data_IF_713230792382
#
_entry.id   IF_713230792382
#
_cell.length_a   1.000
_cell.length_b   1.000
_cell.length_c   1.000
_cell.angle_alpha   90.00
_cell.angle_beta   90.00
_cell.angle_gamma   90.00
#
_symmetry.space_group_name_H-M   'P 1'
#
loop_
_entity.id
_entity.type
_entity.pdbx_description
1 polymer ?
#
# COMPACT_ATOMS: atom_id res chain seq x y z
N UNK A 1 8.38 -20.55 6.77
CA UNK A 1 8.03 -18.81 7.12
C UNK A 1 8.34 -18.05 7.52
N UNK A 2 9.41 -16.86 6.70
CA UNK A 2 9.46 -16.05 7.39
C UNK A 2 8.74 -15.39 8.45
N UNK A 3 8.81 -14.29 9.68
CA UNK A 3 7.73 -13.96 10.38
C UNK A 3 7.80 -12.79 9.91
N UNK A 4 7.15 -11.57 9.50
CA UNK A 4 6.56 -10.16 9.15
C UNK A 4 7.79 -9.69 10.01
N UNK A 5 8.08 -9.70 11.19
CA UNK A 5 9.02 -8.93 11.80
C UNK A 5 10.58 -9.00 11.25
N UNK A 6 10.85 -10.72 11.04
CA UNK A 6 12.64 -10.56 10.43
C UNK A 6 12.26 -10.30 8.67
N UNK A 7 11.01 -10.20 7.98
CA UNK A 7 11.02 -9.42 6.66
C UNK A 7 10.74 -8.24 7.06
N UNK A 8 10.81 -7.53 7.88
CA UNK A 8 11.04 -5.86 8.43
C UNK A 8 12.34 -5.60 8.77
N UNK A 9 12.92 -6.14 9.44
CA UNK A 9 14.22 -6.28 10.28
C UNK A 9 15.38 -6.26 8.82
N UNK A 10 14.98 -8.00 7.80
CA UNK A 10 15.84 -7.68 6.70
C UNK A 10 15.74 -6.68 5.28
N UNK A 11 14.34 -5.74 5.37
CA UNK A 11 14.41 -5.05 4.86
C UNK A 11 15.23 -3.71 5.12
N UNK A 12 15.29 -3.29 6.45
CA UNK A 12 15.64 -2.34 7.66
C UNK A 12 16.95 -2.39 7.44
N UNK A 13 17.86 -3.90 7.12
CA UNK A 13 18.84 -4.03 7.02
C UNK A 13 19.74 -3.52 5.71
N UNK A 14 18.77 -4.19 4.89
CA UNK A 14 19.03 -4.22 3.30
C UNK A 14 19.29 -2.90 2.56
N UNK A 15 18.31 -1.84 3.29
CA UNK A 15 18.44 -0.06 3.13
C UNK A 15 19.55 0.30 3.94
N UNK A 16 20.15 -0.48 5.10
CA UNK A 16 21.27 0.02 5.56
C UNK A 16 21.24 1.28 6.68
N UNK A 17 19.66 0.86 8.12
CA UNK A 17 19.43 1.08 9.18
C UNK A 17 20.66 -0.01 9.80
N UNK A 18 21.11 0.74 11.19
CA UNK A 18 21.88 0.26 11.96
C UNK A 18 22.09 0.32 13.24
N UNK A 19 20.58 0.55 14.00
CA UNK A 19 20.22 0.08 15.10
C UNK A 19 20.32 -1.70 15.38
N UNK A 20 19.92 -1.47 16.65
CA UNK A 20 20.15 -3.38 17.09
C UNK A 20 18.79 -4.02 16.54
N UNK A 21 19.54 -5.10 16.43
CA UNK A 21 18.50 -6.28 16.07
C UNK A 21 16.74 -6.19 17.45
N UNK A 22 17.14 -5.67 18.41
CA UNK A 22 16.22 -5.41 19.44
C UNK A 22 15.13 -4.66 19.42
N UNK A 23 15.67 -3.29 18.97
CA UNK A 23 15.28 -2.17 17.88
C UNK A 23 14.15 -2.30 17.04
N UNK A 24 14.95 -2.69 15.79
CA UNK A 24 14.14 -3.52 14.76
C UNK A 24 13.17 -4.02 14.89
N UNK A 25 13.29 -5.06 15.73
CA UNK A 25 12.02 -6.09 16.40
C UNK A 25 10.52 -5.44 16.56
N UNK A 26 11.54 -4.15 17.61
CA UNK A 26 10.58 -3.12 18.44
C UNK A 26 9.94 -2.03 17.46
N UNK A 27 10.17 -1.96 16.80
CA UNK A 27 9.76 -1.21 15.30
C UNK A 27 8.94 -1.95 14.48
N UNK A 28 9.30 -2.89 14.54
CA UNK A 28 8.15 -3.87 13.80
C UNK A 28 7.32 -4.53 14.23
N UNK A 29 7.13 -4.97 15.52
CA UNK A 29 6.33 -4.64 16.89
C UNK A 29 5.03 -3.58 16.44
N UNK A 30 5.80 -2.24 16.61
CA UNK A 30 4.87 -0.82 16.64
C UNK A 30 3.82 -0.94 15.56
N UNK A 31 4.67 -1.56 14.21
CA UNK A 31 3.82 -1.30 13.40
C UNK A 31 2.92 -2.08 13.01
N UNK A 32 2.93 -3.51 13.47
CA UNK A 32 1.80 -4.78 13.52
C UNK A 32 0.78 -4.03 14.73
N UNK A 33 1.44 -3.52 15.87
CA UNK A 33 0.20 -2.53 16.33
C UNK A 33 -1.08 -1.68 15.69
N UNK A 34 -0.16 -0.93 14.39
CA UNK A 34 -0.94 0.04 14.29
C UNK A 34 -1.89 -0.23 13.07
N UNK A 35 -1.30 -1.79 12.47
CA UNK A 35 -1.31 -2.93 11.32
C UNK A 35 -3.16 -3.32 11.71
N UNK A 36 -2.94 -3.54 13.26
CA UNK A 36 -3.99 -4.40 13.99
C UNK A 36 -5.37 -3.18 14.95
N UNK A 37 -5.10 -1.87 14.52
CA UNK A 37 -6.35 -0.93 15.25
C UNK A 37 -7.47 -1.33 14.50
N UNK A 38 -8.59 -0.81 15.50
CA UNK A 38 -9.72 -1.51 15.85
C UNK A 38 -10.59 -1.35 14.39
N UNK A 39 -10.62 -0.12 13.87
CA UNK A 39 -11.21 0.16 12.80
C UNK A 39 -10.50 -0.19 11.56
N UNK A 40 -9.62 -0.78 11.34
CA UNK A 40 -9.09 -1.48 10.20
C UNK A 40 -9.53 -2.49 9.90
N UNK A 41 -10.15 -2.59 8.66
CA UNK A 41 -11.36 -3.85 8.35
C UNK A 41 -10.47 -4.39 6.66
N UNK A 42 -10.33 -3.59 5.71
CA UNK A 42 -8.91 -3.70 4.53
C UNK A 42 -7.96 -3.47 5.10
N UNK A 43 -6.99 -2.27 5.51
CA UNK A 43 -6.12 -2.36 5.72
C UNK A 43 -5.26 -2.34 6.77
N UNK A 44 -5.27 -3.37 7.00
CA UNK A 44 -4.81 -4.57 8.13
C UNK A 44 -3.90 -5.41 7.55
N UNK A 45 -3.33 -6.04 8.44
CA UNK A 45 -2.08 -6.98 8.37
C UNK A 45 -2.17 -8.12 7.23
N UNK A 46 -3.41 -8.49 6.62
CA UNK A 46 -3.63 -9.08 5.57
C UNK A 46 -3.28 -8.46 4.10
N UNK A 47 -3.55 -6.89 3.99
CA UNK A 47 -3.69 -5.94 3.04
C UNK A 47 -2.31 -5.77 2.96
N UNK A 48 -1.27 -5.81 4.47
CA UNK A 48 0.23 -5.72 4.53
C UNK A 48 0.71 -6.78 3.82
N UNK A 49 0.36 -8.07 3.65
CA UNK A 49 1.01 -9.57 4.21
C UNK A 49 0.92 -9.51 2.25
N UNK A 50 -0.21 -8.71 1.69
CA UNK A 50 -0.49 -9.31 0.52
C UNK A 50 0.48 -7.92 -0.54
N UNK A 51 0.34 -6.94 -0.24
CA UNK A 51 1.34 -6.17 -0.73
C UNK A 51 2.48 -6.18 -0.66
N UNK A 52 3.39 -6.93 0.07
CA UNK A 52 4.91 -7.06 0.72
C UNK A 52 5.00 -8.82 -0.16
N UNK A 53 4.03 -9.59 -0.70
CA UNK A 53 4.02 -10.97 -0.79
C UNK A 53 3.96 -10.42 -2.64
N UNK A 54 3.39 -9.17 -3.29
CA UNK A 54 4.02 -8.55 -4.60
C UNK A 54 5.03 -8.11 -4.73
N UNK A 55 5.33 -7.27 -3.79
CA UNK A 55 6.44 -6.70 -3.98
C UNK A 55 7.91 -8.06 -4.01
N UNK A 56 7.66 -8.88 -3.04
CA UNK A 56 8.20 -10.16 -3.56
C UNK A 56 8.73 -10.79 -4.14
N UNK A 57 7.47 -11.22 -5.27
CA UNK A 57 7.24 -11.97 -6.26
C UNK A 57 7.87 -11.00 -7.16
N UNK A 58 7.92 -9.70 -7.05
CA UNK A 58 8.56 -8.58 -8.85
C UNK A 58 9.73 -7.95 -8.19
N UNK A 59 10.28 -8.18 -7.56
CA UNK A 59 11.75 -7.81 -6.70
C UNK A 59 12.63 -7.09 -8.01
N UNK A 60 12.28 -8.07 -8.86
CA UNK A 60 13.30 -7.67 -9.77
C UNK A 60 13.19 -6.64 -11.09
N UNK A 61 11.97 -5.84 -10.41
CA UNK A 61 11.32 -4.91 -11.44
C UNK A 61 11.77 -3.48 -10.66
N UNK A 62 12.57 -3.91 -9.37
CA UNK A 62 13.17 -2.76 -8.28
C UNK A 62 14.72 -2.60 -8.70
N UNK A 63 15.44 -1.67 -8.67
CA UNK A 63 16.77 -1.32 -8.24
C UNK A 63 16.84 -1.42 -7.06
N UNK A 64 16.48 -1.10 -5.56
CA UNK A 64 16.28 -1.30 -4.57
C UNK A 64 14.98 -1.63 -3.72
N UNK A 65 14.73 -3.22 -3.49
CA UNK A 65 13.13 -3.53 -3.68
C UNK A 65 13.46 -3.65 -1.81
N UNK A 66 14.45 -3.62 -1.43
CA UNK A 66 14.01 -3.23 0.28
C UNK A 66 13.66 -1.77 0.59
N UNK A 67 14.10 -1.04 -0.58
CA UNK A 67 13.28 0.61 -0.34
C UNK A 67 11.39 -0.02 -0.24
N UNK A 68 11.07 -0.25 -1.30
CA UNK A 68 10.11 -1.03 -1.69
C UNK A 68 9.21 -1.46 -0.61
N UNK A 69 10.03 -2.35 0.23
CA UNK A 69 9.28 -3.33 0.92
C UNK A 69 9.05 -2.30 1.87
N UNK A 70 10.18 -1.63 2.52
CA UNK A 70 9.94 -0.44 3.66
C UNK A 70 8.64 0.21 3.17
N UNK A 71 8.50 1.08 2.57
CA UNK A 71 7.35 1.58 1.92
C UNK A 71 6.01 0.79 2.11
N UNK A 72 5.83 -0.18 1.48
CA UNK A 72 4.93 -1.13 1.97
C UNK A 72 4.74 -1.54 3.42
N UNK A 73 5.48 -1.80 3.98
CA UNK A 73 5.53 -1.68 5.19
C UNK A 73 4.34 -0.14 5.95
N UNK A 74 4.98 0.57 5.74
CA UNK A 74 4.99 2.19 6.35
C UNK A 74 3.59 2.74 5.14
N UNK A 75 3.17 2.45 4.13
CA UNK A 75 2.06 3.36 3.62
C UNK A 75 0.73 3.76 4.27
N UNK A 76 0.02 2.74 5.12
CA UNK A 76 -0.84 2.93 5.86
C UNK A 76 -0.53 3.04 7.80
N UNK A 77 0.71 3.24 7.48
CA UNK A 77 1.17 2.76 9.41
C UNK A 77 0.69 4.20 9.55
N UNK A 78 0.09 5.15 9.25
CA UNK A 78 -1.14 6.17 9.69
C UNK A 78 -2.70 6.41 9.16
N UNK A 79 -3.22 5.86 9.13
CA UNK A 79 -4.76 5.38 8.88
C UNK A 79 -5.80 5.73 10.05
N UNK A 80 -7.04 7.09 9.24
CA UNK A 80 -8.14 7.41 9.99
C UNK A 80 -8.97 7.12 8.85
N UNK A 81 -9.57 6.73 8.08
CA UNK A 81 -11.23 6.31 7.51
C UNK A 81 -11.64 7.60 7.60
N UNK A 82 -11.84 8.47 8.84
CA UNK A 82 -12.14 9.73 8.43
C UNK A 82 -11.82 11.03 8.26
N UNK A 83 -10.40 10.88 8.02
CA UNK A 83 -9.13 11.88 7.04
C UNK A 83 -9.73 12.40 5.75
N UNK A 84 -9.36 13.34 5.63
CA UNK A 84 -9.71 14.29 4.48
C UNK A 84 -8.62 14.03 3.50
N UNK A 85 -8.55 14.24 2.02
CA UNK A 85 -7.89 14.35 1.08
C UNK A 85 -6.70 12.76 1.19
N UNK A 86 -5.20 13.73 0.88
CA UNK A 86 -4.24 12.85 1.44
C UNK A 86 -3.46 12.81 2.36
N UNK A 87 -4.42 13.18 3.71
CA UNK A 87 -3.65 12.94 5.09
C UNK A 87 -3.33 11.91 5.39
N UNK A 88 -3.87 10.94 5.31
CA UNK A 88 -3.23 9.30 5.96
C UNK A 88 -1.94 9.17 4.99
N UNK A 89 -1.77 9.30 3.85
CA UNK A 89 -0.16 9.02 2.93
C UNK A 89 0.50 10.13 3.55
N UNK A 90 0.21 11.25 3.30
CA UNK A 90 1.06 12.45 4.04
C UNK A 90 1.59 12.35 5.57
N UNK A 91 0.54 11.94 6.28
CA UNK A 91 1.35 11.48 7.87
C UNK A 91 1.61 10.14 7.85
N UNK A 92 1.51 9.01 7.14
CA UNK A 92 2.12 8.25 7.01
C UNK A 92 3.81 8.65 6.31
N UNK A 93 3.92 9.06 5.60
CA UNK A 93 5.59 9.63 4.61
C UNK A 93 6.25 10.62 5.77
N UNK A 94 5.25 11.37 6.34
CA UNK A 94 6.50 12.13 7.67
C UNK A 94 6.88 11.21 9.03
N UNK A 95 5.82 9.80 9.17
CA UNK A 95 6.09 9.18 10.25
C UNK A 95 7.32 8.19 9.49
N UNK A 96 7.29 7.71 8.10
CA UNK A 96 8.24 6.83 7.34
C UNK A 96 9.63 7.46 7.75
N UNK A 97 9.59 9.02 7.87
CA UNK A 97 11.10 9.23 7.20
C UNK A 97 11.36 9.33 8.91
N UNK A 98 11.15 9.62 9.79
CA UNK A 98 11.17 9.77 11.18
C UNK A 98 11.46 8.54 12.19
N UNK A 99 10.71 7.31 11.76
CA UNK A 99 11.11 6.20 12.04
C UNK A 99 12.06 5.69 11.56
N UNK A 100 12.60 6.00 10.03
CA UNK A 100 13.37 5.24 9.29
C UNK A 100 15.28 5.86 10.22
N UNK A 101 15.04 7.10 10.28
CA UNK A 101 16.18 7.89 10.82
C UNK A 101 16.50 7.30 11.77
N UNK A 102 15.44 7.68 12.74
CA UNK A 102 15.70 6.79 14.24
C UNK A 102 15.95 5.56 14.11
N UNK A 103 15.74 4.71 13.32
CA UNK A 103 16.46 2.88 12.93
C UNK A 103 17.73 3.39 12.44
N UNK A 104 18.40 4.54 11.91
CA UNK A 104 19.58 4.73 11.51
C UNK A 104 19.91 4.36 10.12
N UNK A 105 18.75 4.39 9.43
CA UNK A 105 18.62 4.34 7.90
C UNK A 105 19.23 5.88 7.47
N UNK A 106 20.37 5.84 6.58
CA UNK A 106 20.48 6.82 5.78
C UNK A 106 19.39 7.61 5.39
N UNK A 107 19.67 9.52 5.76
CA UNK A 107 18.59 10.36 5.51
C UNK A 107 18.11 9.94 3.69
N UNK A 108 19.00 10.06 2.91
CA UNK A 108 18.56 10.14 1.64
C UNK A 108 17.39 9.18 1.18
N UNK A 109 18.03 7.09 1.82
CA UNK A 109 16.90 6.27 1.98
C UNK A 109 15.92 6.70 2.86
N UNK A 110 15.53 7.07 3.74
CA UNK A 110 14.76 7.45 4.76
C UNK A 110 13.78 8.28 4.17
N UNK A 111 14.03 9.46 3.22
CA UNK A 111 13.65 10.52 2.51
C UNK A 111 13.17 10.06 1.38
N UNK A 112 13.31 8.79 0.66
CA UNK A 112 12.97 8.33 -0.42
C UNK A 112 11.79 6.74 -0.20
N UNK A 113 11.68 5.91 0.91
CA UNK A 113 10.45 5.51 1.19
C UNK A 113 9.81 6.64 1.58
N UNK A 114 10.31 7.64 2.20
CA UNK A 114 9.05 8.64 2.24
C UNK A 114 8.15 8.88 1.29
N UNK A 115 9.01 9.24 0.06
CA UNK A 115 8.35 9.85 -0.92
C UNK A 115 7.53 8.61 -1.87
N UNK A 116 8.11 8.14 -1.69
CA UNK A 116 7.48 6.41 -2.23
C UNK A 116 6.03 6.20 -1.53
N UNK A 117 6.25 6.42 0.09
CA UNK A 117 4.92 6.50 0.51
C UNK A 117 4.01 7.41 0.53
N UNK A 118 3.85 8.09 -0.40
CA UNK A 118 3.42 9.63 -0.46
C UNK A 118 3.17 9.09 -2.01
N UNK A 119 3.29 8.45 -2.63
CA UNK A 119 2.76 8.75 -3.97
C UNK A 119 1.52 7.25 -3.84
N UNK A 120 0.80 6.92 -3.12
CA UNK A 120 0.03 5.83 -3.05
C UNK A 120 -1.29 6.98 -2.31
N UNK A 121 -1.03 8.06 -2.43
CA UNK A 121 -2.06 9.02 -2.23
C UNK A 121 -3.16 9.28 -3.85
N UNK A 122 -2.44 9.07 -5.07
CA UNK A 122 -2.89 9.27 -6.14
C UNK A 122 -2.23 8.17 -7.18
N UNK A 123 -1.71 6.80 -6.58
CA UNK A 123 -0.65 6.25 -7.61
C UNK A 123 -0.11 6.31 -8.96
N UNK A 124 0.36 7.65 -8.67
CA UNK A 124 0.80 8.76 -9.91
C UNK A 124 2.57 8.83 -9.34
N UNK A 125 3.26 7.92 -10.72
CA UNK A 125 4.24 7.52 -10.60
C UNK A 125 5.09 8.93 -11.24
N UNK A 126 6.86 9.09 -11.52
CA UNK A 126 7.21 10.21 -12.82
C UNK A 126 7.70 8.98 -13.48
N UNK A 127 8.05 9.21 -14.80
CA UNK A 127 8.34 8.87 -15.91
C UNK A 127 9.91 8.47 -15.47
N UNK A 128 9.86 6.56 -15.63
CA UNK A 128 11.17 6.02 -14.96
C UNK A 128 11.49 5.84 -13.44
N UNK A 129 10.02 5.83 -12.65
CA UNK A 129 10.02 4.69 -11.49
C UNK A 129 9.52 4.33 -11.13
N UNK A 130 10.48 3.16 -11.32
CA UNK A 130 10.58 1.57 -11.21
C UNK A 130 10.31 0.85 -9.73
N UNK A 131 10.85 1.92 -8.45
CA UNK A 131 10.36 1.45 -7.22
C UNK A 131 8.99 2.19 -6.94
N UNK A 132 8.82 3.09 -7.39
CA UNK A 132 7.43 3.71 -7.02
C UNK A 132 6.47 2.80 -7.73
N UNK A 133 6.67 3.00 -8.66
CA UNK A 133 6.00 1.91 -9.98
C UNK A 133 5.61 0.57 -9.49
N UNK A 134 6.69 -0.61 -8.64
CA UNK A 134 6.21 -1.34 -7.99
C UNK A 134 5.64 -1.33 -7.05
N UNK A 135 5.68 -0.41 -6.19
CA UNK A 135 5.08 -0.16 -4.62
C UNK A 135 2.96 0.17 -5.39
N UNK A 136 3.03 1.22 -6.25
CA UNK A 136 1.36 1.36 -6.93
C UNK A 136 0.90 0.10 -7.28
N UNK A 137 1.69 -0.93 -8.00
CA UNK A 137 1.04 -1.98 -9.04
C UNK A 137 1.20 -2.77 -7.86
N UNK A 138 1.42 -2.83 -6.66
CA UNK A 138 2.03 -3.74 -5.44
C UNK A 138 0.72 -3.60 -4.55
N UNK A 139 0.49 -2.31 -4.24
CA UNK A 139 -0.97 -1.97 -3.41
C UNK A 139 -2.32 -1.94 -4.29
N UNK A 140 -2.42 -1.34 -5.45
CA UNK A 140 -3.62 -2.15 -6.34
C UNK A 140 -3.50 -3.73 -6.56
N UNK A 141 -2.84 -4.31 -5.96
CA UNK A 141 -2.83 -5.50 -6.58
C UNK A 141 -4.01 -6.43 -6.49
N UNK A 142 -4.77 -6.12 -5.07
CA UNK A 142 -6.18 -6.60 -4.81
C UNK A 142 -7.58 -6.31 -5.71
N UNK A 143 -7.10 -5.11 -7.08
CA UNK A 143 -7.81 -4.72 -7.72
C UNK A 143 -8.46 -6.36 -8.96
N UNK A 144 -7.46 -6.60 -9.28
CA UNK A 144 -6.93 -7.78 -9.81
C UNK A 144 -7.33 -9.69 -9.25
N UNK A 145 -7.62 -9.95 -8.22
CA UNK A 145 -7.96 -10.42 -7.17
C UNK A 145 -8.92 -11.37 -7.84
N UNK A 146 -9.28 -12.50 -7.59
CA UNK A 146 -10.42 -13.22 -8.09
C UNK A 146 -11.81 -13.23 -7.23
N UNK A 147 -12.89 -13.38 -8.44
CA UNK A 147 -14.29 -12.69 -7.67
C UNK A 147 -14.47 -12.77 -5.86
N UNK A 148 -14.06 -13.80 -5.59
CA UNK A 148 -14.56 -13.62 -4.01
C UNK A 148 -13.54 -12.56 -3.34
N UNK A 149 -12.13 -12.73 -3.18
CA UNK A 149 -11.40 -11.96 -2.77
C UNK A 149 -11.57 -10.46 -3.13
N UNK A 150 -12.31 -9.65 -4.11
CA UNK A 150 -12.26 -8.77 -4.29
C UNK A 150 -14.13 -8.24 -3.71
N UNK A 151 -15.03 -9.35 -3.76
CA UNK A 151 -16.33 -8.80 -2.59
C UNK A 151 -16.12 -8.61 -1.35
N UNK A 152 -15.04 -9.56 -0.21
CA UNK A 152 -14.55 -9.62 0.59
C UNK A 152 -13.48 -8.22 0.42
N UNK A 153 -13.10 -7.39 -0.40
CA UNK A 153 -12.31 -6.37 0.04
C UNK A 153 -13.38 -5.32 -0.05
N UNK A 154 -14.75 -5.24 -1.22
CA UNK A 154 -15.16 -3.79 -1.31
C UNK A 154 -16.28 -4.41 0.14
N UNK A 155 -16.57 -5.26 0.52
CA UNK A 155 -17.27 -5.46 1.61
C UNK A 155 -16.01 -4.72 2.78
N UNK A 156 -15.01 -5.13 3.01
CA UNK A 156 -14.14 -4.89 4.21
C UNK A 156 -14.06 -3.02 3.64
N UNK A 157 -13.81 -2.56 2.65
CA UNK A 157 -13.93 -1.02 2.90
C UNK A 157 -15.32 -0.52 2.78
N UNK A 158 -16.21 -1.34 2.67
CA UNK A 158 -17.82 -0.45 3.11
C UNK A 158 -17.70 -0.33 4.58
N UNK A 159 -17.54 -1.64 5.43
CA UNK A 159 -17.19 -1.13 6.95
C UNK A 159 -16.60 -0.03 7.60
N UNK A 160 -15.31 0.14 7.13
CA UNK A 160 -14.33 1.26 7.37
C UNK A 160 -14.91 2.27 7.29
N UNK A 161 -15.44 2.63 6.32
CA UNK A 161 -16.42 3.88 5.87
C UNK A 161 -17.84 3.99 6.59
N UNK A 162 -17.97 2.86 7.41
CA UNK A 162 -19.78 2.86 7.92
C UNK A 162 -20.19 3.57 8.78
N UNK A 163 -19.31 4.92 8.62
CA UNK A 163 -19.83 6.39 9.48
C UNK A 163 -20.01 7.56 7.88
N UNK A 164 -19.96 6.98 7.08
CA UNK A 164 -20.48 7.65 5.88
C UNK A 164 -21.89 7.08 5.51
N UNK A 165 -22.93 8.06 5.55
CA UNK A 165 -24.05 7.78 4.56
C UNK A 165 -24.00 6.97 3.09
N UNK A 166 -24.65 5.63 2.91
CA UNK A 166 -24.85 5.02 2.05
C UNK A 166 -24.62 5.76 0.21
N UNK A 167 -25.69 6.95 0.66
CA UNK A 167 -25.41 7.70 -1.12
C UNK A 167 -24.38 8.33 -1.47
N UNK A 168 -23.59 9.26 -0.27
CA UNK A 168 -22.72 9.86 -0.11
C UNK A 168 -21.33 8.40 -0.08
N UNK A 169 -21.23 7.69 0.13
CA UNK A 169 -20.58 6.34 -0.01
C UNK A 169 -20.47 5.94 -0.98
N UNK A 170 -21.67 5.38 -1.65
CA UNK A 170 -21.65 5.14 -3.60
C UNK A 170 -20.87 6.11 -4.67
N UNK A 171 -21.77 7.62 -4.07
CA UNK A 171 -21.30 8.74 -5.11
C UNK A 171 -19.45 8.78 -5.06
N UNK A 172 -18.53 9.06 -3.77
CA UNK A 172 -17.64 9.05 -3.94
C UNK A 172 -16.77 7.26 -4.68
N UNK A 173 -17.04 6.35 -3.58
CA UNK A 173 -16.51 5.08 -4.25
C UNK A 173 -16.73 4.93 -5.70
N UNK A 174 -18.05 5.29 -6.45
CA UNK A 174 -17.47 5.24 -7.90
C UNK A 174 -17.16 6.27 -8.63
N UNK A 175 -16.83 7.24 -7.99
CA UNK A 175 -16.06 8.01 -8.85
C UNK A 175 -14.28 8.03 -8.89
N UNK A 176 -13.96 7.16 -7.56
CA UNK A 176 -12.53 6.52 -7.47
C UNK A 176 -12.74 5.52 -8.66
N UNK A 177 -12.99 4.53 -8.55
CA UNK A 177 -13.21 3.77 -9.90
C UNK A 177 -13.55 4.38 -10.70
N UNK A 178 -14.32 5.09 -11.43
CA UNK A 178 -13.84 5.84 -12.48
C UNK A 178 -12.82 6.10 -12.95
N UNK A 179 -12.38 7.08 -12.26
CA UNK A 179 -10.79 7.37 -12.54
C UNK A 179 -10.28 6.84 -12.67
N UNK A 180 -10.02 5.17 -11.57
CA UNK A 180 -9.20 4.12 -12.22
C UNK A 180 -9.21 3.91 -13.48
N UNK A 181 -10.73 3.90 -13.71
CA UNK A 181 -11.14 3.02 -15.35
C UNK A 181 -10.62 4.12 -16.16
N UNK A 182 -10.06 5.41 -16.07
CA UNK A 182 -10.06 6.12 -16.95
C UNK A 182 -8.29 6.10 -17.50
N UNK A 183 -8.03 5.75 -16.37
CA UNK A 183 -6.16 5.79 -16.57
C UNK A 183 -6.04 4.54 -17.65
N UNK A 184 -5.24 4.97 -18.67
CA UNK A 184 -4.56 4.33 -19.80
C UNK A 184 -4.00 2.71 -19.83
N UNK A 185 -3.31 2.61 -18.25
CA UNK A 185 -3.43 1.44 -17.27
C UNK A 185 -3.36 1.39 -16.38
N UNK A 186 -3.99 0.48 -15.42
CA UNK A 186 -4.51 0.57 -14.02
C UNK A 186 -2.55 0.28 -13.39
N UNK A 187 -2.14 -0.87 -14.00
CA UNK A 187 -0.60 -1.12 -13.73
C UNK A 187 0.20 -0.26 -14.78
N UNK A 188 1.60 -0.13 -13.71
CA UNK A 188 2.71 0.11 -14.69
C UNK A 188 3.57 -0.37 -15.13
N UNK A 189 4.27 -1.74 -14.62
CA UNK A 189 5.05 -2.48 -14.80
C UNK A 189 4.17 -3.19 -16.10
N UNK A 190 5.01 -3.56 -17.13
CA UNK A 190 4.06 -4.58 -18.69
C UNK A 190 3.97 -5.76 -17.88
N UNK A 191 4.94 -6.14 -17.07
CA UNK A 191 4.68 -7.78 -16.51
C UNK A 191 3.45 -8.08 -15.71
N UNK A 192 3.27 -6.71 -15.19
CA UNK A 192 2.28 -7.34 -14.05
C UNK A 192 0.69 -6.71 -14.84
N UNK A 193 0.93 -4.88 -15.64
CA UNK A 193 0.23 -5.14 -16.26
C UNK A 193 -0.79 -6.17 -17.56
N UNK A 194 -0.02 -7.07 -17.80
CA UNK A 194 0.18 -8.46 -18.59
C UNK A 194 -0.71 -9.48 -18.22
N UNK A 195 -0.07 -9.25 -16.83
CA UNK A 195 -1.71 -10.44 -16.06
C UNK A 195 -2.77 -10.03 -15.16
N UNK A 196 -2.67 -8.74 -15.32
CA UNK A 196 -3.54 -8.25 -14.11
C UNK A 196 -5.01 -7.08 -14.80
N UNK A 197 -4.86 -6.24 -15.47
CA UNK A 197 -5.09 -5.39 -15.93
C UNK A 197 -6.56 -5.75 -16.46
N UNK A 198 -6.51 -6.67 -17.49
CA UNK A 198 -7.98 -7.08 -17.93
C UNK A 198 -8.86 -7.37 -16.86
N UNK A 199 -8.30 -8.13 -15.55
CA UNK A 199 -9.28 -8.62 -14.03
C UNK A 199 -9.67 -7.40 -13.53
N UNK A 200 -8.70 -6.64 -13.35
CA UNK A 200 -9.07 -5.51 -12.39
C UNK A 200 -9.85 -4.62 -13.04
N UNK A 201 -9.75 -4.17 -14.58
CA UNK A 201 -10.86 -3.47 -14.77
C UNK A 201 -12.52 -4.39 -14.79
N UNK A 202 -12.35 -5.46 -15.14
CA UNK A 202 -13.54 -6.45 -14.79
C UNK A 202 -14.14 -6.28 -13.56
N UNK A 203 -13.30 -6.71 -12.38
CA UNK A 203 -13.76 -6.42 -11.55
C UNK A 203 -14.39 -4.79 -11.18
N UNK A 204 -13.66 -3.88 -11.37
CA UNK A 204 -13.93 -2.27 -11.17
C UNK A 204 -15.18 -2.25 -11.74
N UNK A 205 -15.72 -2.70 -13.40
CA UNK A 205 -16.32 -2.41 -13.83
C UNK A 205 -17.63 -3.05 -13.32
N UNK A 206 -17.62 -4.23 -12.84
CA UNK A 206 -18.75 -5.26 -12.09
C UNK A 206 -19.03 -4.02 -10.55
N UNK A 207 -17.78 -3.70 -9.94
CA UNK A 207 -18.56 -3.01 -8.42
C UNK A 207 -19.31 -1.63 -9.18
N UNK A 208 -18.87 -1.28 -10.06
CA UNK A 208 -19.53 0.02 -10.65
C UNK A 208 -20.45 -0.32 -10.98
N UNK A 209 -21.53 -0.79 -11.40
CA UNK A 209 -22.29 -1.62 -11.42
C UNK A 209 -23.98 -1.61 -10.37
N UNK A 210 -22.37 -2.50 -9.54
CA UNK A 210 -23.37 -2.74 -8.15
C UNK A 210 -23.65 -1.42 -7.84
N UNK A 211 -23.22 -0.14 -7.88
CA UNK A 211 -23.11 0.75 -7.12
C UNK A 211 -24.06 1.92 -7.73
N UNK A 212 -24.30 1.84 -9.16
CA UNK A 212 -25.37 2.64 -9.96
C UNK A 212 -26.80 2.50 -9.25
#
# INVERSE_FOLDING_TARGET
MTSLTEAFRSAARGAGATADDADLDAAAQYLLGRWTEPQRHYHDVTHLSAVLDVVDRFAHLAPDPDRVRLAAWLHDAVYDPRALGDANERDSAEFADGLLQSLGTPEEVAAEVARLVGLTAGHATEDDDPDGELLCDADLSILAAEKQRYIDYTSAIRREYAHVPDGAFRGARSQVLTELLRLPSIYRHAEIRDQWEDRARANLSAELEELA
#
